data_IF_987809177304
#
_entry.id   IF_987809177304
#
_cell.length_a   1.000
_cell.length_b   1.000
_cell.length_c   1.000
_cell.angle_alpha   90.00
_cell.angle_beta   90.00
_cell.angle_gamma   90.00
#
_symmetry.space_group_name_H-M   'P 1'
#
loop_
_entity.id
_entity.type
_entity.pdbx_description
1 polymer ?
#
# COMPACT_ATOMS: atom_id res chain seq x y z
N UNK A 1 -44.02 9.00 -43.08
CA UNK A 1 -43.45 10.20 -42.64
C UNK A 1 -43.29 10.79 -41.11
N UNK A 2 -42.65 10.89 -40.45
CA UNK A 2 -41.31 10.56 -40.09
C UNK A 2 -40.92 9.98 -39.04
N UNK A 3 -39.28 9.00 -39.14
CA UNK A 3 -38.55 8.78 -38.58
C UNK A 3 -38.41 9.49 -36.92
N UNK A 4 -38.48 8.49 -35.76
CA UNK A 4 -37.71 8.87 -34.73
C UNK A 4 -36.25 8.90 -34.57
N UNK A 5 -35.72 9.60 -35.01
CA UNK A 5 -34.38 9.62 -34.44
C UNK A 5 -33.92 9.94 -33.13
N UNK A 6 -33.00 9.20 -31.69
CA UNK A 6 -32.73 10.04 -30.97
C UNK A 6 -31.06 10.16 -31.23
N UNK A 7 -30.80 11.46 -31.20
CA UNK A 7 -29.95 12.06 -30.97
C UNK A 7 -28.82 11.76 -29.77
N UNK A 8 -27.81 11.16 -29.93
CA UNK A 8 -26.72 11.46 -28.76
C UNK A 8 -25.99 12.81 -28.74
N UNK A 9 -26.59 13.49 -27.26
CA UNK A 9 -26.30 14.30 -26.63
C UNK A 9 -24.60 14.21 -26.35
N UNK A 10 -23.98 14.56 -27.07
CA UNK A 10 -22.14 14.84 -26.66
C UNK A 10 -22.17 16.34 -25.93
N UNK A 11 -22.33 16.59 -24.49
CA UNK A 11 -21.87 17.45 -24.24
C UNK A 11 -20.37 17.75 -24.51
N UNK A 12 -20.92 19.57 -24.73
CA UNK A 12 -19.27 20.02 -24.92
C UNK A 12 -18.44 20.63 -23.84
N UNK A 13 -17.13 20.14 -23.60
CA UNK A 13 -15.99 20.84 -22.67
C UNK A 13 -16.14 22.36 -22.99
N UNK A 14 -16.33 23.24 -21.58
CA UNK A 14 -16.17 24.88 -21.78
C UNK A 14 -14.98 24.85 -22.23
N UNK A 15 -14.49 26.46 -22.84
CA UNK A 15 -12.73 26.92 -22.90
C UNK A 15 -12.30 27.34 -21.92
N UNK A 16 -10.81 27.36 -22.51
CA UNK A 16 -9.95 27.65 -21.95
C UNK A 16 -9.84 29.08 -21.66
N UNK A 17 -10.14 30.22 -20.39
CA UNK A 17 -9.31 31.16 -20.39
C UNK A 17 -9.90 32.17 -19.16
N UNK A 18 -9.65 31.93 -17.61
CA UNK A 18 -8.96 33.41 -17.26
C UNK A 18 -8.12 32.54 -15.84
N UNK A 19 -7.05 32.87 -15.93
CA UNK A 19 -5.42 32.67 -15.09
C UNK A 19 -6.08 33.11 -13.54
N UNK A 20 -6.49 32.99 -12.59
CA UNK A 20 -6.57 33.47 -11.34
C UNK A 20 -5.53 32.83 -10.73
N UNK A 21 -4.42 33.57 -10.10
CA UNK A 21 -3.66 33.10 -9.47
C UNK A 21 -3.61 32.87 -7.89
N UNK A 22 -4.28 32.09 -7.91
CA UNK A 22 -4.35 30.94 -6.62
C UNK A 22 -4.03 29.65 -6.72
N UNK A 23 -2.36 29.23 -6.88
CA UNK A 23 -2.50 27.62 -7.54
C UNK A 23 -1.58 27.72 -5.68
N UNK A 24 -2.35 27.71 -4.53
CA UNK A 24 -2.31 27.12 -3.75
C UNK A 24 -3.12 25.33 -3.93
N UNK A 25 -2.50 24.87 -4.78
CA UNK A 25 -3.19 23.28 -5.36
C UNK A 25 -3.53 23.10 -4.33
N UNK A 26 -4.36 22.35 -3.91
CA UNK A 26 -5.08 21.50 -2.22
C UNK A 26 -4.33 20.45 -2.61
N UNK A 27 -2.72 20.29 -2.07
CA UNK A 27 -2.63 18.82 -1.76
C UNK A 27 -3.70 17.77 -1.69
N UNK A 28 -4.00 17.21 -2.39
CA UNK A 28 -5.33 15.95 -2.17
C UNK A 28 -4.60 15.46 -0.94
N UNK A 29 -5.25 15.45 0.19
CA UNK A 29 -5.02 14.98 1.49
C UNK A 29 -4.44 13.70 1.76
N UNK A 30 -5.00 12.63 0.30
CA UNK A 30 -4.34 11.25 0.31
C UNK A 30 -2.44 11.98 -0.05
N UNK A 31 -2.01 12.72 -0.93
CA UNK A 31 -0.69 12.76 -1.14
C UNK A 31 -0.07 13.54 -0.17
N UNK A 32 -0.41 14.01 1.02
CA UNK A 32 0.25 14.56 2.09
C UNK A 32 0.44 13.26 2.79
N UNK A 33 -0.87 12.29 3.36
CA UNK A 33 -0.91 11.31 3.72
C UNK A 33 0.73 10.44 3.17
N UNK A 34 0.64 9.75 1.87
CA UNK A 34 1.20 9.39 0.93
C UNK A 34 3.06 9.52 1.39
N UNK A 35 2.95 10.98 1.16
CA UNK A 35 4.75 11.97 1.23
C UNK A 35 4.72 11.18 2.98
N UNK A 36 3.86 11.34 4.25
CA UNK A 36 4.09 11.06 5.65
C UNK A 36 4.06 9.39 5.44
N UNK A 37 3.90 8.43 5.01
CA UNK A 37 3.57 7.15 5.34
C UNK A 37 5.37 6.44 4.54
N UNK A 38 5.34 7.40 3.58
CA UNK A 38 6.90 7.38 2.81
C UNK A 38 8.33 7.47 3.71
N UNK A 39 7.84 9.01 4.54
CA UNK A 39 8.73 9.27 5.25
C UNK A 39 9.25 8.81 6.72
N UNK A 40 10.27 8.10 6.78
CA UNK A 40 10.45 7.26 8.10
C UNK A 40 10.12 8.25 9.09
N UNK A 41 9.36 7.31 9.86
CA UNK A 41 9.35 7.95 11.17
C UNK A 41 10.60 7.73 11.74
N UNK A 42 10.88 8.78 12.93
CA UNK A 42 11.96 8.99 13.76
C UNK A 42 12.33 8.14 14.69
N UNK A 43 10.96 7.47 15.39
CA UNK A 43 10.52 6.90 16.72
C UNK A 43 10.79 5.58 16.18
N UNK A 44 12.37 4.81 15.74
CA UNK A 44 12.27 3.64 15.75
C UNK A 44 13.10 3.50 17.21
N UNK A 45 12.84 2.32 17.98
CA UNK A 45 13.57 2.51 19.26
C UNK A 45 14.67 1.61 18.67
N UNK A 46 16.17 1.49 18.93
CA UNK A 46 17.10 1.02 18.01
C UNK A 46 17.04 -0.29 18.21
N UNK A 47 17.45 -1.30 17.63
CA UNK A 47 17.44 -2.68 17.29
C UNK A 47 17.99 -3.26 18.93
N UNK A 48 19.26 -2.41 19.01
CA UNK A 48 20.09 -3.00 20.44
C UNK A 48 18.89 -2.58 21.39
N UNK A 49 17.94 -2.05 21.53
CA UNK A 49 17.27 -1.35 22.59
C UNK A 49 16.00 -2.57 22.49
N UNK A 50 15.52 -2.73 21.33
CA UNK A 50 14.48 -3.46 21.31
C UNK A 50 15.05 -4.99 21.67
N UNK A 51 16.08 -5.31 21.12
CA UNK A 51 16.66 -6.97 21.93
C UNK A 51 16.95 -6.74 23.13
N UNK A 52 17.20 -5.59 23.93
CA UNK A 52 17.57 -5.53 25.37
C UNK A 52 16.36 -5.90 26.07
N UNK A 53 14.95 -5.06 25.45
CA UNK A 53 13.70 -5.15 26.25
C UNK A 53 13.09 -6.96 25.88
N UNK A 54 13.76 -7.63 24.87
CA UNK A 54 12.87 -9.05 24.44
C UNK A 54 13.63 -9.93 25.23
N UNK A 55 14.78 -9.84 25.55
CA UNK A 55 15.28 -10.53 26.99
C UNK A 55 15.38 -10.31 28.04
N UNK A 56 14.56 -9.31 28.53
CA UNK A 56 13.98 -8.40 29.94
C UNK A 56 12.79 -9.10 30.41
N UNK A 57 11.89 -9.39 29.62
CA UNK A 57 10.44 -9.80 29.89
C UNK A 57 10.25 -11.11 30.41
N UNK A 58 10.47 -11.33 31.45
CA UNK A 58 9.21 -12.44 32.50
C UNK A 58 8.39 -12.99 31.47
N UNK A 59 8.35 -14.18 29.99
CA UNK A 59 7.59 -14.84 29.23
C UNK A 59 6.13 -15.01 30.06
N UNK A 60 5.93 -14.76 30.67
CA UNK A 60 4.61 -15.45 31.45
C UNK A 60 3.72 -13.86 31.75
N UNK A 61 3.87 -12.90 31.83
CA UNK A 61 2.84 -11.63 32.30
C UNK A 61 2.30 -11.07 30.61
N UNK A 62 0.92 -11.01 31.09
CA UNK A 62 0.56 -10.22 29.67
C UNK A 62 0.89 -8.56 29.38
N UNK A 63 1.01 -8.71 28.42
CA UNK A 63 2.06 -7.58 27.76
C UNK A 63 0.79 -6.50 28.31
N UNK A 64 0.83 -5.53 28.67
CA UNK A 64 0.29 -4.08 29.13
C UNK A 64 0.36 -3.12 27.61
N UNK A 65 -0.69 -3.17 26.69
CA UNK A 65 -1.04 -2.09 25.55
C UNK A 65 -1.08 -0.89 26.18
N UNK A 66 -0.48 0.24 25.97
CA UNK A 66 -1.26 1.87 26.03
C UNK A 66 -2.35 1.98 24.63
N UNK A 67 -3.03 2.85 24.89
CA UNK A 67 -3.74 3.35 23.59
C UNK A 67 -2.42 3.88 22.73
N UNK A 68 -1.52 4.87 23.20
CA UNK A 68 -0.72 4.79 22.19
C UNK A 68 0.00 3.93 21.45
N UNK A 69 0.15 2.98 21.94
CA UNK A 69 0.86 1.83 21.26
C UNK A 69 -0.02 1.23 19.93
N UNK A 70 -0.89 0.89 20.34
CA UNK A 70 -2.23 1.00 19.66
C UNK A 70 -2.57 1.89 18.24
N UNK A 71 -2.74 2.50 18.65
CA UNK A 71 -2.63 4.00 17.49
C UNK A 71 -1.56 3.66 16.78
N UNK A 72 -0.14 3.96 16.62
CA UNK A 72 0.99 3.38 16.62
C UNK A 72 1.25 2.11 16.15
N UNK A 73 0.35 1.32 16.17
CA UNK A 73 0.28 0.24 15.44
C UNK A 73 -0.76 0.47 14.52
N UNK A 74 -1.98 0.65 14.09
CA UNK A 74 -2.50 0.89 13.07
C UNK A 74 -1.80 2.12 12.51
N UNK A 75 -1.07 3.29 12.51
CA UNK A 75 -0.60 3.94 12.22
C UNK A 75 0.91 3.21 11.32
N UNK A 76 1.18 1.85 11.71
CA UNK A 76 2.85 1.22 11.18
C UNK A 76 2.12 0.57 10.30
N UNK A 77 0.65 -0.07 10.34
CA UNK A 77 0.09 -0.80 9.41
C UNK A 77 -0.29 -0.02 7.77
N UNK A 78 0.13 1.55 8.14
CA UNK A 78 -1.18 2.35 6.55
C UNK A 78 0.46 2.25 6.14
N UNK A 79 1.24 2.42 6.73
CA UNK A 79 2.96 2.30 6.56
C UNK A 79 3.21 1.70 5.60
N UNK A 80 2.36 0.34 5.75
CA UNK A 80 2.67 -0.57 4.60
C UNK A 80 2.13 -0.03 2.95
N UNK A 81 1.01 0.87 2.66
CA UNK A 81 0.63 1.10 1.53
C UNK A 81 1.78 2.30 0.78
N UNK A 82 2.24 2.80 1.29
CA UNK A 82 3.67 3.37 1.06
C UNK A 82 4.85 2.77 0.59
N UNK A 83 4.80 1.66 0.99
CA UNK A 83 5.79 0.56 0.04
C UNK A 83 5.04 0.02 -0.59
N UNK A 84 4.38 0.25 -1.21
CA UNK A 84 3.77 0.02 -2.51
C UNK A 84 3.92 0.99 -3.66
N UNK A 85 4.39 2.22 -3.03
CA UNK A 85 5.05 2.89 -4.23
C UNK A 85 6.52 3.09 -4.48
N UNK A 86 7.43 2.20 -3.34
CA UNK A 86 8.76 1.89 -3.61
C UNK A 86 9.05 0.97 -4.76
N UNK A 87 9.37 0.95 -5.24
CA UNK A 87 10.00 -0.47 -6.43
C UNK A 87 10.99 -0.86 -5.90
N UNK A 88 11.62 -1.07 -4.96
CA UNK A 88 12.39 -2.35 -4.11
C UNK A 88 11.91 -3.44 -3.31
N UNK A 89 10.04 -2.63 -3.15
CA UNK A 89 9.93 -3.41 -1.58
C UNK A 89 9.31 -4.71 -2.81
N UNK A 90 9.41 -6.14 -2.26
CA UNK A 90 9.01 -7.37 -3.07
C UNK A 90 7.53 -7.29 -3.13
N UNK A 91 7.47 -8.23 -4.65
CA UNK A 91 5.74 -8.16 -5.05
C UNK A 91 4.95 -9.17 -3.69
N UNK A 92 5.22 -9.93 -3.29
CA UNK A 92 4.75 -10.81 -1.74
C UNK A 92 3.73 -9.65 -0.93
N UNK A 93 4.99 -8.83 -0.29
CA UNK A 93 4.64 -7.69 0.04
C UNK A 93 3.82 -6.78 -0.23
N UNK A 94 3.83 -6.53 -1.54
CA UNK A 94 2.95 -5.55 -1.94
C UNK A 94 1.73 -5.97 -2.76
N UNK A 95 1.19 -7.75 -3.07
CA UNK A 95 0.16 -8.45 -3.27
C UNK A 95 -0.05 -8.45 -1.70
N UNK A 96 0.10 -9.15 -0.14
CA UNK A 96 -0.28 -9.01 0.64
C UNK A 96 -0.66 -7.06 0.71
N UNK A 97 -0.56 -6.43 1.22
CA UNK A 97 -1.09 -4.90 1.27
C UNK A 97 -2.00 -4.85 0.08
N UNK A 98 -1.97 -4.84 -1.06
CA UNK A 98 -2.79 -5.11 -1.64
C UNK A 98 -4.04 -5.59 -1.72
N UNK A 99 -4.23 -7.14 -0.85
CA UNK A 99 -5.15 -7.96 -0.60
C UNK A 99 -5.68 -7.68 0.56
N UNK A 100 -5.22 -6.80 1.54
CA UNK A 100 -5.21 -6.17 2.95
C UNK A 100 -6.28 -4.91 2.49
N UNK A 101 -5.71 -3.87 1.78
CA UNK A 101 -6.58 -3.10 1.30
C UNK A 101 -8.34 -3.46 0.36
N UNK A 102 -8.18 -4.32 -0.60
CA UNK A 102 -8.69 -4.16 -1.48
C UNK A 102 -9.93 -5.74 -1.71
N UNK A 103 -9.19 -6.71 -0.92
CA UNK A 103 -9.70 -8.10 -1.15
C UNK A 103 -10.48 -8.73 -0.01
N UNK A 104 -9.64 -8.13 1.70
CA UNK A 104 -10.49 -8.75 2.55
C UNK A 104 -11.39 -7.80 3.23
N UNK A 105 -12.06 -7.02 2.19
CA UNK A 105 -13.46 -6.11 2.53
C UNK A 105 -14.45 -6.39 3.47
N UNK A 106 -14.84 -8.04 3.70
CA UNK A 106 -15.63 -8.24 4.81
C UNK A 106 -14.91 -8.66 6.51
N UNK A 107 -13.75 -8.21 6.32
CA UNK A 107 -12.79 -7.54 7.50
C UNK A 107 -12.91 -6.26 7.70
N UNK A 108 -13.42 -5.24 7.00
CA UNK A 108 -13.14 -4.00 7.42
C UNK A 108 -14.10 -3.12 8.80
N UNK A 109 -14.69 -3.82 9.63
CA UNK A 109 -15.29 -4.00 10.44
C UNK A 109 -14.21 -4.28 12.12
N UNK A 110 -13.19 -4.86 11.59
CA UNK A 110 -12.41 -5.89 12.63
C UNK A 110 -11.18 -4.66 12.64
N UNK A 111 -10.56 -5.09 13.58
CA UNK A 111 -9.15 -4.14 14.53
C UNK A 111 -8.24 -4.28 13.47
N UNK A 112 -7.36 -3.64 13.40
CA UNK A 112 -6.48 -3.67 12.37
C UNK A 112 -7.10 -3.57 10.92
N UNK A 113 -8.03 -3.84 10.44
CA UNK A 113 -8.40 -3.61 9.17
C UNK A 113 -8.25 -2.47 8.46
N UNK A 114 -8.09 -2.38 7.63
CA UNK A 114 -7.98 -1.42 6.74
C UNK A 114 -8.84 0.20 7.06
N UNK A 115 -9.91 -0.03 7.11
CA UNK A 115 -10.75 0.66 7.27
C UNK A 115 -10.48 1.24 8.64
N UNK A 116 -10.43 0.36 9.77
CA UNK A 116 -10.16 0.94 11.08
C UNK A 116 -8.63 1.25 11.34
N UNK A 117 -7.95 1.68 10.08
CA UNK A 117 -6.58 1.90 10.71
C UNK A 117 -6.39 3.37 10.27
N UNK A 118 -7.47 3.66 8.82
CA UNK A 118 -7.98 5.06 8.32
C UNK A 118 -8.38 6.06 9.69
N UNK A 119 -9.55 5.38 10.70
CA UNK A 119 -10.31 6.12 11.28
C UNK A 119 -9.55 6.23 12.61
N UNK A 120 -8.52 5.55 12.50
CA UNK A 120 -8.25 5.47 14.21
C UNK A 120 -7.26 6.36 14.16
N UNK A 121 -6.19 6.20 12.98
CA UNK A 121 -5.10 7.07 12.39
C UNK A 121 -5.50 8.56 13.15
N UNK A 122 -6.55 8.53 11.78
CA UNK A 122 -7.60 10.07 10.99
C UNK A 122 -7.81 11.10 12.29
N UNK A 123 -8.46 9.73 13.48
CA UNK A 123 -9.49 10.21 14.58
C UNK A 123 -8.69 10.70 16.17
N UNK A 124 -7.18 9.96 16.11
CA UNK A 124 -6.46 10.25 16.94
C UNK A 124 -5.55 11.19 16.92
N UNK A 125 -5.51 12.23 18.15
CA UNK A 125 -4.44 13.00 18.95
C UNK A 125 -3.02 12.65 18.77
N UNK A 126 -3.11 11.34 19.57
CA UNK A 126 -1.87 10.71 19.30
C UNK A 126 -1.21 10.00 18.26
N UNK A 127 -1.92 10.26 17.30
CA UNK A 127 -1.62 9.59 15.69
C UNK A 127 0.23 10.54 15.65
N UNK A 128 1.03 9.91 14.41
CA UNK A 128 1.68 10.76 14.21
C UNK A 128 1.32 11.36 12.91
N UNK A 129 -0.04 11.30 12.16
CA UNK A 129 -0.21 12.24 11.38
C UNK A 129 -1.28 13.28 12.01
N UNK A 130 -0.71 14.00 11.24
CA UNK A 130 -2.26 15.44 11.73
C UNK A 130 -3.59 14.97 12.07
N UNK A 131 -4.72 15.43 13.03
CA UNK A 131 -5.87 15.01 12.61
C UNK A 131 -6.54 15.99 11.48
N UNK A 132 -7.11 14.50 10.93
CA UNK A 132 -8.01 15.06 9.47
C UNK A 132 -9.17 14.04 9.61
N UNK A 133 -9.89 13.82 10.78
CA UNK A 133 -11.05 13.12 11.39
C UNK A 133 -11.26 12.18 10.49
N UNK A 134 -12.56 12.00 10.11
CA UNK A 134 -13.30 10.60 8.85
C UNK A 134 -12.77 11.31 7.37
N UNK A 135 -12.19 10.28 7.11
CA UNK A 135 -11.53 10.33 6.12
C UNK A 135 -12.28 8.99 5.45
N UNK A 136 -13.02 9.48 3.89
CA UNK A 136 -13.38 8.81 3.09
C UNK A 136 -12.69 7.69 2.41
N UNK A 137 -12.71 6.45 3.12
CA UNK A 137 -12.11 5.25 2.40
C UNK A 137 -11.48 4.80 1.07
N UNK A 138 -13.29 4.83 0.08
CA UNK A 138 -13.60 4.54 -1.10
C UNK A 138 -12.86 5.59 -1.52
N UNK A 139 -12.73 7.34 -1.53
CA UNK A 139 -11.57 7.74 -2.25
C UNK A 139 -10.18 7.48 -2.07
N UNK A 140 -9.48 7.18 -0.54
CA UNK A 140 -8.15 6.36 -1.02
C UNK A 140 -8.12 5.46 -1.56
N UNK A 141 -9.24 4.87 -1.63
CA UNK A 141 -9.09 3.34 -2.83
C UNK A 141 -9.16 3.40 -3.68
N UNK A 142 -9.75 4.64 -4.40
CA UNK A 142 -9.61 4.85 -5.61
C UNK A 142 -8.27 5.73 -5.97
N UNK A 143 -7.38 6.14 -4.93
CA UNK A 143 -5.95 6.85 -5.16
C UNK A 143 -5.27 5.63 -5.61
N UNK A 144 -5.60 4.90 -4.62
CA UNK A 144 -4.62 3.75 -4.42
C UNK A 144 -4.29 2.88 -5.83
N UNK A 145 -5.54 2.38 -6.48
CA UNK A 145 -5.77 2.07 -7.45
C UNK A 145 -5.59 2.55 -9.00
N UNK A 146 -5.40 4.13 -8.89
CA UNK A 146 -4.88 4.89 -9.95
C UNK A 146 -3.59 4.69 -9.80
N UNK A 147 -2.97 4.90 -9.02
CA UNK A 147 -1.19 4.49 -8.69
C UNK A 147 -0.75 3.34 -8.92
N UNK A 148 -1.56 2.11 -8.09
CA UNK A 148 -0.99 1.16 -8.91
C UNK A 148 -0.54 0.23 -9.70
N UNK A 149 -0.79 0.76 -10.55
CA UNK A 149 -0.75 0.34 -12.25
C UNK A 149 0.76 0.84 -12.14
N UNK A 150 1.13 1.93 -12.62
CA UNK A 150 2.61 2.91 -12.20
C UNK A 150 3.77 2.14 -10.89
N UNK A 151 3.03 1.35 -9.86
CA UNK A 151 4.13 1.30 -8.95
C UNK A 151 4.09 -0.60 -8.79
N UNK A 152 3.08 -0.93 -9.87
CA UNK A 152 3.76 -2.43 -9.67
C UNK A 152 4.39 -2.65 -11.09
N UNK A 153 4.18 -1.91 -12.52
CA UNK A 153 4.87 -2.08 -13.07
C UNK A 153 6.58 -1.44 -12.99
N UNK A 154 6.99 -0.57 -12.37
CA UNK A 154 8.05 -0.13 -11.76
C UNK A 154 8.73 -1.24 -11.09
N UNK A 155 7.79 -1.89 -10.18
CA UNK A 155 8.54 -3.28 -9.37
C UNK A 155 8.87 -3.88 -10.38
N UNK A 156 7.90 -4.56 -11.53
CA UNK A 156 7.76 -5.45 -12.19
C UNK A 156 9.15 -5.31 -13.20
N UNK A 157 9.56 -4.68 -13.88
CA UNK A 157 10.81 -4.04 -14.60
C UNK A 157 11.84 -4.34 -14.21
N UNK A 158 11.99 -4.12 -12.55
CA UNK A 158 13.35 -5.11 -12.16
C UNK A 158 13.40 -6.23 -12.23
N UNK A 159 12.14 -7.16 -12.12
CA UNK A 159 12.69 -8.45 -12.48
C UNK A 159 12.83 -9.02 -13.54
N UNK A 160 13.42 -10.13 -13.98
CA UNK A 160 13.93 -10.75 -15.09
C UNK A 160 12.92 -11.26 -15.72
N UNK A 161 12.89 -11.37 -17.38
CA UNK A 161 11.85 -11.21 -18.35
C UNK A 161 10.83 -12.69 -17.63
N UNK A 162 11.61 -13.43 -17.44
CA UNK A 162 10.28 -14.86 -17.52
C UNK A 162 10.01 -14.46 -15.85
N UNK A 163 10.06 -14.19 -15.39
CA UNK A 163 9.10 -13.58 -13.93
C UNK A 163 7.93 -12.93 -14.70
N UNK A 164 8.27 -11.72 -15.54
CA UNK A 164 7.70 -11.19 -15.72
C UNK A 164 6.35 -11.90 -17.08
N UNK A 165 6.95 -12.48 -17.27
CA UNK A 165 6.05 -13.27 -18.63
C UNK A 165 4.87 -14.19 -17.47
N UNK A 166 5.74 -14.80 -16.35
CA UNK A 166 4.68 -15.98 -15.91
C UNK A 166 3.51 -15.10 -15.22
N UNK A 167 3.89 -13.69 -14.57
CA UNK A 167 3.11 -12.81 -13.73
C UNK A 167 1.72 -12.89 -15.28
N UNK A 168 2.29 -12.61 -15.98
CA UNK A 168 1.22 -12.16 -17.21
C UNK A 168 0.31 -13.69 -17.58
N UNK A 169 0.90 -14.34 -18.00
CA UNK A 169 0.63 -15.63 -19.07
C UNK A 169 -0.23 -16.57 -17.76
N UNK A 170 0.10 -16.75 -16.46
CA UNK A 170 -0.16 -18.05 -15.67
C UNK A 170 -0.04 -17.57 -13.88
N UNK A 171 -1.28 -15.97 -13.82
CA UNK A 171 -1.39 -15.40 -12.44
C UNK A 171 -1.98 -16.47 -11.73
N UNK A 172 -3.04 -17.23 -11.93
CA UNK A 172 -3.26 -18.38 -10.96
C UNK A 172 -2.18 -18.97 -10.29
N UNK A 173 -1.43 -19.29 -10.93
CA UNK A 173 -0.27 -20.43 -10.98
C UNK A 173 0.82 -19.41 -9.71
N UNK A 174 1.25 -18.46 -9.89
CA UNK A 174 1.85 -16.95 -9.55
C UNK A 174 1.27 -16.99 -7.88
N UNK A 175 -0.06 -16.94 -7.69
CA UNK A 175 -0.43 -16.77 -6.94
C UNK A 175 -0.27 -18.21 -6.07
N UNK A 176 -0.95 -18.99 -6.40
CA UNK A 176 -0.69 -20.55 -5.75
C UNK A 176 0.65 -20.75 -5.35
N UNK A 177 1.80 -20.34 -6.17
CA UNK A 177 3.06 -20.31 -5.33
C UNK A 177 3.05 -19.50 -4.29
N UNK A 178 2.85 -18.30 -4.28
CA UNK A 178 3.43 -17.22 -2.95
C UNK A 178 2.49 -17.71 -2.00
N UNK A 179 0.87 -18.32 -2.31
CA UNK A 179 0.54 -18.73 -0.99
C UNK A 179 1.11 -20.01 -0.17
N UNK A 180 2.17 -20.31 -0.93
CA UNK A 180 2.48 -21.57 -0.21
C UNK A 180 3.96 -21.17 -0.27
N UNK A 181 4.99 -20.62 -0.91
CA UNK A 181 5.77 -19.59 0.05
C UNK A 181 5.91 -18.46 -0.87
N UNK A 182 6.01 -17.00 0.34
CA UNK A 182 6.22 -15.71 -0.13
C UNK A 182 7.34 -15.74 -0.59
N UNK A 183 8.36 -15.89 -0.45
CA UNK A 183 9.63 -15.67 -0.65
C UNK A 183 10.31 -16.52 -1.95
N UNK A 184 9.43 -17.59 -2.59
CA UNK A 184 9.29 -18.06 -3.91
C UNK A 184 10.05 -17.36 -4.65
N UNK A 185 9.65 -16.22 -5.27
CA UNK A 185 10.36 -15.54 -6.59
C UNK A 185 12.01 -15.37 -5.88
N UNK A 186 11.76 -14.67 -4.77
CA UNK A 186 13.07 -14.29 -4.93
C UNK A 186 14.01 -15.29 -5.05
N UNK A 187 13.61 -16.83 -3.95
CA UNK A 187 14.36 -17.84 -4.44
C UNK A 187 14.88 -18.37 -5.07
N UNK A 188 13.52 -18.43 -6.54
CA UNK A 188 13.72 -18.98 -7.69
C UNK A 188 14.94 -17.98 -8.29
N UNK A 189 14.69 -16.87 -8.08
CA UNK A 189 15.52 -15.55 -9.20
C UNK A 189 17.38 -16.10 -8.41
N UNK A 190 17.56 -16.39 -7.32
CA UNK A 190 18.69 -16.56 -6.98
C UNK A 190 19.51 -18.70 -6.85
N UNK A 191 18.29 -19.19 -7.35
CA UNK A 191 18.97 -20.04 -7.85
C UNK A 191 19.20 -20.16 -9.01
N UNK A 192 18.19 -19.87 -10.38
CA UNK A 192 19.29 -19.32 -11.50
C UNK A 192 20.05 -18.31 -11.80
N UNK A 193 20.22 -17.36 -11.00
CA UNK A 193 21.35 -16.77 -10.66
C UNK A 193 22.50 -17.78 -10.69
N UNK A 194 22.30 -19.14 -9.16
CA UNK A 194 23.60 -19.24 -9.29
C UNK A 194 23.84 -20.60 -10.17
N UNK A 195 22.63 -20.89 -11.38
CA UNK A 195 22.97 -21.95 -12.29
C UNK A 195 23.29 -21.39 -13.61
N UNK A 196 22.59 -20.50 -13.88
CA UNK A 196 23.25 -19.72 -15.11
C UNK A 196 24.97 -18.93 -15.04
N UNK A 197 25.80 -19.35 -13.82
CA UNK A 197 26.90 -19.27 -13.43
C UNK A 197 27.61 -20.45 -13.65
N UNK A 198 26.90 -21.37 -13.94
CA UNK A 198 28.15 -23.00 -13.89
C UNK A 198 28.28 -23.26 -15.53
N UNK A 199 27.52 -22.00 -16.53
CA UNK A 199 28.24 -22.38 -18.10
C UNK A 199 29.00 -21.12 -18.62
N UNK A 200 29.30 -19.89 -17.89
CA UNK A 200 30.10 -18.77 -17.98
C UNK A 200 31.40 -18.87 -18.05
#
# INVERSE_FOLDING_TARGET
MLSHSISSEIRPCPPIGIMSESEHAERPVFQVLLERLQTGNAHIVPAATAAAMLDATDDRAPVEWSEEDIVLLHWRLLKEIGRLADPETPLEEKFDTLRWVFTEREKDRKPFSFVSCLRVVGCSPLSPLPYCGLVDVEEVRDVIRCAMHSWLRETLMRYPSWVREAIVDHPEWVESRLARNPQWINEAIRRTALEGDLFA
#
